data_IF_549480904647
#
_entry.id   IF_549480904647
#
_cell.length_a   1.000
_cell.length_b   1.000
_cell.length_c   1.000
_cell.angle_alpha   90.00
_cell.angle_beta   90.00
_cell.angle_gamma   90.00
#
_symmetry.space_group_name_H-M   'P 1'
#
loop_
_entity.id
_entity.type
_entity.pdbx_description
1 polymer ?
#
# COMPACT_ATOMS: atom_id res chain seq x y z
N UNK A 1 31.62 -14.26 -21.37
CA UNK A 1 32.24 -12.84 -21.09
C UNK A 1 31.34 -12.05 -21.96
N UNK A 2 30.29 -10.99 -21.05
CA UNK A 2 29.50 -10.23 -22.41
C UNK A 2 30.13 -8.87 -22.07
N UNK A 3 30.09 -8.35 -22.86
CA UNK A 3 31.20 -7.02 -22.94
C UNK A 3 29.79 -6.10 -22.50
N UNK A 4 29.97 -4.95 -21.50
CA UNK A 4 29.48 -4.30 -21.06
C UNK A 4 29.72 -3.16 -21.80
N UNK A 5 28.27 -2.19 -22.83
CA UNK A 5 28.53 -1.39 -23.29
C UNK A 5 29.00 0.21 -23.12
N UNK A 6 30.25 0.77 -23.30
CA UNK A 6 30.67 1.77 -22.46
C UNK A 6 29.48 3.24 -22.87
N UNK A 7 29.58 3.78 -22.09
CA UNK A 7 29.07 5.37 -21.97
C UNK A 7 28.68 5.64 -23.37
N UNK A 8 29.85 5.65 -23.79
CA UNK A 8 29.93 6.79 -25.12
C UNK A 8 28.88 5.86 -26.69
N UNK A 9 28.91 4.29 -26.43
CA UNK A 9 28.11 4.03 -27.09
C UNK A 9 26.73 4.25 -26.78
N UNK A 10 26.07 4.10 -25.67
CA UNK A 10 24.56 4.63 -25.41
C UNK A 10 24.57 5.41 -25.58
N UNK A 11 25.42 6.87 -25.58
CA UNK A 11 24.90 8.25 -25.87
C UNK A 11 24.49 8.19 -27.20
N UNK A 12 25.40 7.68 -28.53
CA UNK A 12 25.48 7.51 -29.82
C UNK A 12 24.51 6.94 -30.31
N UNK A 13 23.99 5.81 -29.45
CA UNK A 13 22.11 5.28 -29.88
C UNK A 13 21.05 5.91 -29.46
N UNK A 14 20.84 6.83 -28.64
CA UNK A 14 20.47 8.23 -28.13
C UNK A 14 20.21 9.23 -29.62
N UNK A 15 21.19 9.16 -30.05
CA UNK A 15 20.84 10.47 -30.76
C UNK A 15 20.37 10.13 -32.61
N UNK A 16 19.85 8.35 -32.65
CA UNK A 16 19.00 8.08 -33.69
C UNK A 16 17.94 7.49 -33.71
N UNK A 17 17.11 8.40 -33.59
CA UNK A 17 15.79 8.42 -34.11
C UNK A 17 14.77 6.76 -33.08
N UNK A 18 15.39 5.65 -32.64
CA UNK A 18 14.63 4.51 -32.39
C UNK A 18 15.12 4.06 -30.80
N UNK A 19 15.11 5.37 -30.09
CA UNK A 19 15.73 4.98 -28.71
C UNK A 19 15.31 3.27 -28.14
N UNK A 20 16.60 2.34 -28.51
CA UNK A 20 16.78 0.99 -27.64
C UNK A 20 16.95 1.13 -26.28
N UNK A 21 15.46 1.46 -25.28
CA UNK A 21 15.66 1.77 -24.01
C UNK A 21 16.54 0.02 -23.65
N UNK A 22 17.15 0.25 -22.56
CA UNK A 22 18.50 -1.03 -22.44
C UNK A 22 17.28 -1.73 -21.53
N UNK A 23 17.84 -3.39 -21.80
CA UNK A 23 17.01 -4.50 -20.61
C UNK A 23 16.89 -4.18 -19.14
N UNK A 24 16.11 -4.71 -18.69
CA UNK A 24 16.23 -4.53 -17.21
C UNK A 24 17.56 -4.36 -16.46
N UNK A 25 17.96 -3.04 -15.41
CA UNK A 25 19.09 -2.64 -15.01
C UNK A 25 18.88 -3.50 -13.74
N UNK A 26 20.68 -4.01 -13.17
CA UNK A 26 20.65 -4.80 -11.70
C UNK A 26 20.40 -4.02 -10.82
N UNK A 27 20.62 -2.62 -10.84
CA UNK A 27 20.51 -1.72 -9.39
C UNK A 27 20.10 -0.69 -9.28
N UNK A 28 19.82 0.28 -8.68
CA UNK A 28 19.03 1.39 -8.62
C UNK A 28 19.71 2.34 -8.98
N UNK A 29 21.17 2.09 -8.90
CA UNK A 29 22.38 3.07 -9.01
C UNK A 29 22.19 3.43 -10.92
N UNK A 30 22.49 2.25 -11.52
CA UNK A 30 21.96 2.22 -13.30
C UNK A 30 20.69 3.02 -13.25
N UNK A 31 19.64 3.05 -13.02
CA UNK A 31 18.27 3.10 -13.18
C UNK A 31 18.12 5.06 -12.97
N UNK A 32 18.80 5.27 -11.81
CA UNK A 32 18.74 6.59 -11.36
C UNK A 32 19.15 7.75 -12.80
N UNK A 33 20.47 7.44 -13.62
CA UNK A 33 20.55 8.16 -14.52
C UNK A 33 19.79 8.02 -15.56
N UNK A 34 19.21 6.87 -16.31
CA UNK A 34 18.42 6.48 -17.19
C UNK A 34 17.33 7.19 -16.78
N UNK A 35 16.20 7.14 -15.95
CA UNK A 35 15.39 7.84 -15.78
C UNK A 35 15.59 9.42 -16.19
N UNK A 36 16.84 10.01 -15.09
CA UNK A 36 16.76 11.62 -15.31
C UNK A 36 17.17 11.85 -16.97
N UNK A 37 17.71 10.47 -17.65
CA UNK A 37 18.28 11.04 -19.30
C UNK A 37 16.79 10.96 -19.81
N UNK A 38 15.87 10.54 -19.61
CA UNK A 38 14.36 10.07 -20.85
C UNK A 38 13.62 10.86 -20.41
N UNK A 39 13.45 11.09 -21.79
CA UNK A 39 12.60 12.51 -22.24
C UNK A 39 11.05 11.74 -22.65
N UNK A 40 9.99 12.33 -21.89
CA UNK A 40 8.30 11.79 -21.59
C UNK A 40 8.17 10.74 -20.90
N UNK A 41 6.91 11.07 -20.32
CA UNK A 41 6.12 10.74 -19.48
C UNK A 41 6.06 8.93 -19.81
N UNK A 42 5.69 8.63 -20.77
CA UNK A 42 5.00 7.52 -21.23
C UNK A 42 6.94 6.61 -21.24
N UNK A 43 7.86 7.14 -21.61
CA UNK A 43 9.06 6.69 -21.84
C UNK A 43 9.99 6.28 -20.98
N UNK A 44 9.52 7.03 -19.76
CA UNK A 44 10.04 6.86 -18.26
C UNK A 44 9.60 5.59 -17.63
N UNK A 45 8.16 5.56 -17.84
CA UNK A 45 7.11 4.84 -17.44
C UNK A 45 7.10 3.30 -17.71
N UNK A 46 7.71 3.27 -19.21
CA UNK A 46 8.10 2.25 -19.93
C UNK A 46 9.33 1.50 -19.51
N UNK A 47 10.35 2.48 -18.93
CA UNK A 47 11.51 1.87 -18.45
C UNK A 47 11.17 1.41 -16.71
N UNK A 48 10.08 2.26 -16.38
CA UNK A 48 10.10 1.29 -14.95
C UNK A 48 9.21 0.12 -14.69
N UNK A 49 8.78 0.00 -16.01
CA UNK A 49 8.25 -1.05 -16.25
C UNK A 49 8.54 -2.73 -16.46
N UNK A 50 10.29 -2.33 -17.22
CA UNK A 50 10.87 -3.42 -17.31
C UNK A 50 11.77 -3.56 -16.19
N UNK A 51 11.68 -2.81 -14.86
CA UNK A 51 12.12 -3.42 -13.89
C UNK A 51 11.08 -4.71 -12.98
N UNK A 52 10.29 -4.99 -13.70
CA UNK A 52 9.56 -5.67 -13.01
C UNK A 52 9.62 -6.92 -13.71
N UNK A 53 9.71 -8.74 -13.36
CA UNK A 53 9.65 -9.59 -13.87
C UNK A 53 8.39 -9.88 -14.68
N UNK A 54 7.26 -10.43 -14.39
CA UNK A 54 6.39 -10.71 -14.83
C UNK A 54 5.95 -10.43 -16.44
N UNK A 55 5.52 -11.66 -16.83
CA UNK A 55 5.38 -11.78 -18.18
C UNK A 55 4.28 -10.65 -18.77
N UNK A 56 4.75 -10.57 -19.98
CA UNK A 56 3.13 -9.56 -21.11
C UNK A 56 2.46 -10.72 -21.46
N UNK A 57 2.50 -12.02 -21.01
CA UNK A 57 1.01 -12.84 -21.88
C UNK A 57 0.66 -13.25 -20.50
N UNK A 58 0.69 -12.39 -18.89
CA UNK A 58 -0.05 -12.77 -17.70
C UNK A 58 0.53 -11.73 -17.05
N UNK A 59 -0.39 -10.33 -17.11
CA UNK A 59 -0.07 -9.30 -16.54
C UNK A 59 -0.87 -8.73 -15.78
N UNK A 60 -0.33 -8.86 -14.29
CA UNK A 60 -0.73 -8.45 -12.96
C UNK A 60 -1.87 -6.88 -12.76
N UNK A 61 -3.27 -6.87 -12.26
CA UNK A 61 -3.98 -5.55 -12.72
C UNK A 61 -4.65 -5.56 -11.68
N UNK A 62 -3.62 -6.25 -10.46
CA UNK A 62 -4.50 -6.36 -8.74
C UNK A 62 -3.69 -5.66 -7.86
N UNK A 63 -2.91 -4.59 -7.83
CA UNK A 63 -2.09 -4.05 -6.64
C UNK A 63 -3.22 -3.92 -5.49
N UNK A 64 -3.97 -3.97 -5.72
CA UNK A 64 -5.23 -3.88 -4.50
C UNK A 64 -4.95 -5.45 -3.30
N UNK A 65 -4.13 -6.48 -4.24
CA UNK A 65 -3.92 -7.47 -3.40
C UNK A 65 -2.17 -7.94 -3.26
N UNK A 66 -1.73 -8.02 -4.51
CA UNK A 66 -0.21 -8.37 -4.69
C UNK A 66 0.47 -7.62 -5.70
N UNK A 67 1.65 -6.91 -5.39
CA UNK A 67 2.50 -6.53 -6.43
C UNK A 67 3.39 -7.51 -6.76
N UNK A 68 4.03 -7.19 -7.94
CA UNK A 68 5.57 -7.58 -8.07
C UNK A 68 6.53 -7.06 -7.46
N UNK A 69 7.58 -7.61 -7.05
CA UNK A 69 8.47 -6.34 -6.47
C UNK A 69 9.16 -6.11 -7.76
N UNK A 70 9.91 -4.95 -7.31
CA UNK A 70 11.05 -4.80 -8.44
C UNK A 70 12.16 -5.36 -8.13
N UNK A 71 13.14 -5.90 -9.81
CA UNK A 71 14.25 -6.56 -9.59
C UNK A 71 15.09 -6.83 -8.70
N UNK A 72 15.74 -4.85 -8.45
CA UNK A 72 16.25 -4.77 -7.38
C UNK A 72 16.31 -5.35 -6.03
N UNK A 73 14.82 -4.85 -5.49
CA UNK A 73 14.24 -5.73 -4.31
C UNK A 73 14.84 -6.98 -3.65
N UNK A 74 13.92 -7.44 -5.24
CA UNK A 74 14.34 -9.38 -5.11
C UNK A 74 15.12 -9.87 -4.93
N UNK A 75 16.49 -8.88 -5.52
CA UNK A 75 17.99 -9.97 -5.66
C UNK A 75 18.56 -9.02 -4.76
N UNK A 76 18.07 -8.30 -3.97
CA UNK A 76 18.34 -7.82 -2.34
C UNK A 76 18.15 -8.80 -1.34
N UNK A 77 16.82 -9.10 -1.49
CA UNK A 77 16.48 -10.37 -0.86
C UNK A 77 16.94 -11.56 -0.78
N UNK A 78 17.45 -11.59 -2.11
CA UNK A 78 18.03 -13.10 -1.96
C UNK A 78 19.65 -12.94 -1.75
N UNK A 79 20.50 -12.06 -2.01
CA UNK A 79 21.80 -11.21 -1.50
C UNK A 79 22.21 -11.58 -0.07
N UNK A 80 21.14 -10.90 0.53
CA UNK A 80 21.36 -11.23 2.22
C UNK A 80 20.82 -12.39 2.68
N UNK A 81 20.05 -13.26 2.33
CA UNK A 81 19.48 -14.26 2.23
C UNK A 81 20.59 -15.45 2.46
N UNK A 82 21.14 -15.48 1.03
CA UNK A 82 22.54 -16.08 0.87
C UNK A 82 23.63 -15.77 1.73
N UNK A 83 23.65 -14.20 2.35
CA UNK A 83 24.73 -13.95 2.91
C UNK A 83 24.26 -14.47 4.41
N UNK A 84 23.38 -14.67 4.58
CA UNK A 84 23.06 -15.27 6.23
C UNK A 84 23.33 -16.55 6.15
N UNK A 85 22.66 -17.27 5.12
CA UNK A 85 23.15 -18.90 4.86
C UNK A 85 24.44 -19.30 4.94
N UNK A 86 25.21 -18.30 4.57
CA UNK A 86 26.71 -18.37 4.33
C UNK A 86 27.37 -18.21 5.97
N UNK A 87 26.56 -17.32 6.25
CA UNK A 87 27.10 -17.01 8.15
C UNK A 87 26.23 -16.84 8.81
N UNK A 88 25.93 -17.84 9.16
CA UNK A 88 24.63 -18.07 10.21
C UNK A 88 25.30 -16.87 11.64
N UNK A 89 26.75 -16.65 12.33
CA UNK A 89 26.93 -15.67 13.26
C UNK A 89 26.37 -14.96 13.47
N UNK A 90 26.60 -14.45 14.59
CA UNK A 90 26.19 -13.01 15.30
C UNK A 90 27.11 -12.17 15.01
N UNK A 91 28.58 -11.85 14.65
CA UNK A 91 29.17 -11.47 14.34
C UNK A 91 28.57 -10.81 12.49
N UNK A 92 28.43 -11.67 11.88
CA UNK A 92 28.04 -11.93 10.18
C UNK A 92 26.59 -11.29 10.53
N UNK A 93 25.48 -11.10 11.21
CA UNK A 93 23.97 -10.40 11.69
C UNK A 93 24.20 -9.12 11.83
N UNK A 94 25.18 -8.80 12.83
CA UNK A 94 25.35 -7.74 13.90
C UNK A 94 24.88 -6.17 12.56
N UNK A 95 25.33 -6.58 11.38
CA UNK A 95 25.29 -5.42 10.39
C UNK A 95 23.67 -5.40 10.09
N UNK A 96 22.53 -6.32 10.29
CA UNK A 96 21.61 -6.38 9.96
C UNK A 96 20.60 -5.52 10.78
N UNK A 97 21.00 -4.97 12.14
CA UNK A 97 20.56 -4.12 13.11
C UNK A 97 20.92 -2.70 12.21
N UNK A 98 21.84 -2.35 12.01
CA UNK A 98 22.39 -0.99 11.12
C UNK A 98 20.90 -1.26 9.65
N UNK A 99 21.15 -1.91 9.07
CA UNK A 99 20.44 -2.10 7.60
C UNK A 99 18.71 -1.61 7.98
N UNK A 100 18.50 -2.90 9.27
CA UNK A 100 16.83 -2.41 9.71
C UNK A 100 16.96 -0.76 9.77
N UNK A 101 17.78 0.31 10.40
CA UNK A 101 17.79 1.53 11.17
C UNK A 101 17.86 1.80 9.84
N UNK A 102 18.60 2.52 8.53
CA UNK A 102 18.32 2.74 7.75
C UNK A 102 17.38 2.11 6.48
N UNK A 103 16.39 1.01 6.38
CA UNK A 103 15.20 1.11 5.69
C UNK A 103 14.36 1.56 7.05
N UNK A 104 14.39 1.81 8.19
CA UNK A 104 12.94 2.18 8.84
C UNK A 104 13.55 3.82 8.69
N UNK A 105 14.64 4.70 8.41
CA UNK A 105 14.59 5.64 8.19
C UNK A 105 14.06 6.21 7.16
N UNK A 106 14.04 5.19 5.81
CA UNK A 106 13.65 5.73 4.45
C UNK A 106 12.86 5.55 4.17
N UNK A 107 11.78 4.37 4.84
CA UNK A 107 10.51 4.29 5.13
C UNK A 107 9.74 5.27 5.79
N UNK A 108 10.17 5.61 6.91
CA UNK A 108 9.95 7.22 7.81
C UNK A 108 9.93 8.51 6.67
N UNK A 109 11.41 8.67 6.16
CA UNK A 109 11.04 9.86 5.02
C UNK A 109 10.01 9.81 4.00
N UNK A 110 9.30 8.45 3.54
CA UNK A 110 8.79 8.38 1.87
C UNK A 110 7.25 8.95 2.60
N UNK A 111 7.22 9.07 3.95
CA UNK A 111 5.48 9.04 4.76
C UNK A 111 5.56 10.57 5.85
N UNK A 112 6.84 11.11 5.64
CA UNK A 112 6.86 12.61 6.29
C UNK A 112 6.61 12.26 7.91
N UNK A 113 7.38 11.16 8.55
CA UNK A 113 7.46 10.58 9.64
C UNK A 113 9.18 10.96 10.49
N UNK A 114 9.19 11.08 11.55
CA UNK A 114 10.39 10.87 12.53
C UNK A 114 10.72 8.97 12.63
N UNK A 115 12.03 8.59 12.22
CA UNK A 115 11.65 7.02 11.97
C UNK A 115 11.78 6.22 13.70
N UNK A 116 11.39 7.39 14.89
CA UNK A 116 11.43 6.78 16.28
C UNK A 116 9.82 6.67 16.66
N UNK A 117 8.49 6.72 15.34
CA UNK A 117 6.97 7.04 15.03
C UNK A 117 6.98 5.83 14.35
N UNK A 118 8.49 5.32 13.42
CA UNK A 118 7.67 3.79 12.27
C UNK A 118 7.92 3.03 13.31
N UNK A 119 7.36 1.31 13.42
CA UNK A 119 7.68 0.40 13.49
C UNK A 119 7.88 -0.37 11.96
N UNK A 120 8.58 -1.69 11.54
CA UNK A 120 8.42 -2.40 10.80
C UNK A 120 7.76 -3.69 11.12
N UNK A 121 6.92 -3.81 10.75
CA UNK A 121 6.06 -5.01 11.12
C UNK A 121 5.69 -5.92 10.31
N UNK A 122 5.19 -7.24 10.10
CA UNK A 122 5.07 -8.23 9.03
C UNK A 122 3.89 -7.99 7.78
N UNK A 123 3.06 -7.16 8.44
CA UNK A 123 2.05 -6.39 7.36
C UNK A 123 0.54 -5.51 8.03
N UNK A 124 -0.46 -5.14 7.02
CA UNK A 124 -1.36 -4.13 7.89
C UNK A 124 -2.02 -5.05 8.87
N UNK A 125 -2.39 -6.38 8.84
CA UNK A 125 -3.31 -6.85 9.65
C UNK A 125 -2.94 -6.79 11.14
N UNK A 126 -1.21 -7.13 11.16
CA UNK A 126 -0.27 -7.30 12.46
C UNK A 126 -0.45 -5.48 12.81
N UNK A 127 -0.42 -4.63 12.31
CA UNK A 127 -0.02 -3.24 12.63
C UNK A 127 -1.41 -2.50 13.04
N UNK A 128 -2.25 -3.11 12.59
CA UNK A 128 -4.29 -3.10 12.90
C UNK A 128 -4.07 -3.83 14.06
N UNK A 129 -4.37 -4.63 14.19
CA UNK A 129 -4.03 -5.37 15.62
C UNK A 129 -3.33 -4.87 16.48
N UNK A 130 -1.75 -4.32 16.28
CA UNK A 130 -1.28 -3.57 17.36
C UNK A 130 -2.08 -2.50 18.09
N UNK A 131 -3.01 -1.63 17.11
CA UNK A 131 -3.75 -0.24 17.27
C UNK A 131 -4.79 -1.37 18.07
N UNK A 132 -5.83 -1.91 17.70
CA UNK A 132 -6.72 -2.24 17.96
C UNK A 132 -6.99 -2.87 19.37
N UNK A 133 -5.70 -3.78 19.58
CA UNK A 133 -5.21 -4.51 21.19
C UNK A 133 -4.70 -3.80 21.96
N UNK A 134 -4.05 -2.83 21.25
CA UNK A 134 -2.93 -1.29 22.05
C UNK A 134 -3.92 -0.86 23.11
N UNK A 135 -4.92 -0.14 22.36
CA UNK A 135 -5.88 0.70 22.63
C UNK A 135 -6.63 0.76 24.02
N UNK A 136 -6.26 1.30 25.02
CA UNK A 136 -6.72 0.87 26.25
C UNK A 136 -8.22 1.51 26.76
N UNK A 137 -9.19 0.70 25.79
CA UNK A 137 -10.71 1.14 25.92
C UNK A 137 -11.12 -0.10 26.91
N UNK A 138 -12.64 0.64 27.79
CA UNK A 138 -13.21 -0.27 28.23
C UNK A 138 -14.87 0.12 28.65
N UNK A 139 -15.89 -0.55 29.12
CA UNK A 139 -17.04 -0.70 29.11
C UNK A 139 -17.53 1.22 29.42
N UNK A 140 -18.67 1.13 28.47
CA UNK A 140 -18.53 2.43 28.26
C UNK A 140 -18.40 3.45 26.71
N UNK A 141 -16.78 2.99 26.69
CA UNK A 141 -15.66 3.50 25.60
C UNK A 141 -17.02 3.06 24.21
N UNK A 142 -16.62 4.24 23.28
CA UNK A 142 -17.42 3.86 21.35
C UNK A 142 -15.96 3.93 20.47
N UNK A 143 -16.28 2.75 19.50
CA UNK A 143 -14.85 2.83 18.60
C UNK A 143 -16.27 2.92 17.68
N UNK A 144 -15.68 4.21 16.64
CA UNK A 144 -16.40 4.08 15.12
C UNK A 144 -15.64 4.20 14.16
N UNK A 145 -15.96 3.34 13.03
CA UNK A 145 -15.29 2.24 12.49
C UNK A 145 -15.87 2.56 10.86
N UNK A 146 -15.28 2.35 9.89
CA UNK A 146 -16.50 2.50 8.55
C UNK A 146 -16.38 0.79 8.09
N UNK A 147 -18.13 0.58 7.64
CA UNK A 147 -18.26 -0.78 7.25
C UNK A 147 -17.35 -1.35 6.46
N UNK A 148 -16.91 -0.65 5.43
CA UNK A 148 -16.03 -1.14 4.09
C UNK A 148 -14.56 -0.84 4.90
N UNK A 149 -13.99 -1.12 5.79
CA UNK A 149 -12.64 -1.36 6.55
C UNK A 149 -12.43 -2.92 6.17
N UNK A 150 -11.26 -3.39 5.51
CA UNK A 150 -10.86 -4.13 6.04
C UNK A 150 -11.32 -5.49 6.66
N UNK A 151 -12.42 -6.60 6.63
CA UNK A 151 -12.78 -7.07 7.31
C UNK A 151 -11.71 -7.46 8.31
N UNK A 152 -10.83 -7.91 7.81
CA UNK A 152 -9.20 -7.98 9.67
C UNK A 152 -9.15 -7.09 10.29
N UNK A 153 -9.70 -5.71 10.15
CA UNK A 153 -9.89 -4.42 10.65
C UNK A 153 -10.79 -4.46 11.83
N UNK A 154 -12.34 -4.73 10.82
CA UNK A 154 -13.65 -4.34 11.68
C UNK A 154 -13.76 -5.78 12.66
N UNK A 155 -13.35 -6.71 11.98
CA UNK A 155 -13.62 -7.89 13.08
C UNK A 155 -12.46 -8.33 14.14
N UNK A 156 -11.39 -7.66 14.42
CA UNK A 156 -10.33 -6.91 15.21
C UNK A 156 -11.33 -6.47 16.17
N UNK A 157 -11.99 -5.27 16.09
CA UNK A 157 -12.41 -4.35 17.13
C UNK A 157 -13.88 -5.26 17.58
N UNK A 158 -14.14 -5.90 16.65
CA UNK A 158 -15.52 -6.43 17.07
C UNK A 158 -15.19 -7.68 18.20
N UNK A 159 -14.23 -8.54 18.34
CA UNK A 159 -13.45 -9.20 19.28
C UNK A 159 -13.03 -8.37 20.65
N UNK A 160 -12.25 -7.31 20.27
CA UNK A 160 -12.32 -6.73 21.42
C UNK A 160 -13.06 -5.87 22.26
N UNK A 161 -14.51 -5.24 21.15
CA UNK A 161 -15.64 -5.17 22.06
C UNK A 161 -16.22 -5.85 23.01
N UNK A 162 -16.31 -7.23 22.39
CA UNK A 162 -16.80 -8.61 22.66
C UNK A 162 -16.03 -9.22 24.19
N UNK A 163 -14.59 -8.62 24.11
CA UNK A 163 -14.14 -8.92 25.53
C UNK A 163 -13.66 -7.91 25.73
N UNK A 164 -13.57 -6.51 25.82
CA UNK A 164 -13.52 -5.27 27.18
C UNK A 164 -14.63 -4.57 27.14
N UNK A 165 -15.71 -4.81 26.53
CA UNK A 165 -17.40 -4.57 26.57
C UNK A 165 -17.57 -3.03 26.19
N UNK A 166 -16.34 -2.49 25.37
CA UNK A 166 -16.96 -1.15 24.90
C UNK A 166 -17.92 -1.74 23.46
N UNK A 167 -18.27 -0.44 23.00
CA UNK A 167 -19.30 -0.85 22.11
C UNK A 167 -18.31 -0.13 20.39
N UNK A 168 -18.64 -0.66 18.81
CA UNK A 168 -18.36 -0.35 17.61
C UNK A 168 -19.67 0.18 17.21
N UNK A 169 -19.51 1.02 16.27
CA UNK A 169 -20.49 2.01 15.54
C UNK A 169 -20.03 1.96 14.22
N UNK A 170 -20.70 1.30 12.94
CA UNK A 170 -20.29 1.35 11.82
C UNK A 170 -20.90 2.33 10.87
N UNK A 171 -20.19 2.86 10.55
CA UNK A 171 -20.29 4.58 9.60
C UNK A 171 -20.54 3.89 7.85
N UNK A 172 -21.71 3.86 7.20
CA UNK A 172 -22.00 3.82 6.35
C UNK A 172 -22.00 4.93 4.95
N UNK A 173 -21.16 4.58 4.48
CA UNK A 173 -21.07 6.06 3.45
C UNK A 173 -22.07 6.12 1.75
N UNK A 174 -22.13 6.67 1.45
CA UNK A 174 -22.80 6.77 -0.15
C UNK A 174 -21.62 6.08 -1.23
N UNK A 175 -22.92 5.02 -1.92
CA UNK A 175 -21.29 4.07 -3.08
C UNK A 175 -21.39 5.26 -4.26
N UNK A 176 -21.68 6.34 -4.52
CA UNK A 176 -21.46 7.03 -5.27
C UNK A 176 -21.73 8.76 -4.50
N UNK A 177 -20.74 9.01 -3.55
CA UNK A 177 -20.97 10.43 -3.00
C UNK A 177 -20.42 11.52 -3.88
N UNK A 178 -21.05 12.44 -3.43
CA UNK A 178 -21.51 13.86 -4.36
C UNK A 178 -20.45 14.90 -4.02
N UNK A 179 -19.57 14.42 -2.54
CA UNK A 179 -18.59 15.45 -2.47
C UNK A 179 -17.58 14.51 -1.36
N UNK A 180 -16.47 15.33 -0.95
CA UNK A 180 -15.47 15.28 -0.22
C UNK A 180 -16.16 15.36 1.16
N UNK A 181 -17.08 16.19 1.60
CA UNK A 181 -17.61 17.33 2.68
C UNK A 181 -19.05 16.13 3.02
N UNK A 182 -19.45 15.54 2.33
CA UNK A 182 -20.81 14.34 2.28
C UNK A 182 -20.00 13.03 2.97
N UNK A 183 -18.65 12.71 2.35
CA UNK A 183 -18.06 11.77 3.42
C UNK A 183 -17.97 12.34 4.52
N UNK A 184 -17.59 13.10 4.83
CA UNK A 184 -16.91 13.61 6.05
C UNK A 184 -17.74 13.82 7.21
N UNK A 185 -18.82 14.74 6.79
CA UNK A 185 -20.69 14.77 7.69
C UNK A 185 -20.88 13.33 7.62
N UNK A 186 -20.75 12.33 7.21
CA UNK A 186 -21.01 10.85 7.73
C UNK A 186 -20.16 10.79 8.57
N UNK A 187 -19.39 10.39 9.01
CA UNK A 187 -18.41 10.16 9.91
C UNK A 187 -18.41 11.50 11.34
N UNK A 188 -18.99 12.33 11.15
CA UNK A 188 -18.80 13.77 11.98
C UNK A 188 -20.28 13.46 12.85
N UNK A 189 -21.27 12.94 11.97
CA UNK A 189 -22.54 12.69 12.89
C UNK A 189 -22.48 11.49 13.37
N UNK A 190 -21.62 10.46 12.96
CA UNK A 190 -21.51 9.35 14.28
C UNK A 190 -20.62 9.65 15.62
N UNK A 191 -19.68 10.68 15.92
CA UNK A 191 -19.21 10.87 16.83
C UNK A 191 -20.42 11.46 17.78
N UNK A 192 -19.75 10.99 19.02
CA UNK A 192 -20.28 10.90 20.47
C UNK A 192 -19.33 11.36 21.53
N UNK A 193 -19.84 11.69 22.40
CA UNK A 193 -19.09 12.26 23.80
C UNK A 193 -18.02 10.97 24.53
N UNK A 194 -18.84 9.86 23.97
CA UNK A 194 -18.63 8.07 24.25
C UNK A 194 -17.44 7.43 23.19
N UNK A 195 -17.15 8.29 21.94
CA UNK A 195 -16.16 8.07 20.78
C UNK A 195 -14.93 8.18 21.39
N UNK A 196 -13.90 6.95 21.50
CA UNK A 196 -12.17 7.29 21.87
C UNK A 196 -11.41 7.00 20.68
N UNK A 197 -11.84 6.31 19.60
CA UNK A 197 -11.13 5.78 18.24
C UNK A 197 -12.17 6.30 17.59
N UNK A 198 -11.67 6.79 16.07
CA UNK A 198 -12.14 6.47 14.94
C UNK A 198 -11.13 5.94 13.99
N UNK A 199 -11.50 4.48 13.46
CA UNK A 199 -10.25 4.03 12.73
C UNK A 199 -11.48 3.41 11.71
N UNK A 200 -10.65 4.17 9.67
CA UNK A 200 -10.93 4.30 8.81
C UNK A 200 -9.68 3.64 8.12
N UNK A 201 -10.55 2.83 6.94
CA UNK A 201 -9.41 2.45 5.87
C UNK A 201 -9.80 3.52 4.65
N UNK A 202 -8.49 4.42 4.06
CA UNK A 202 -7.76 5.55 3.45
C UNK A 202 -8.58 5.36 2.03
N UNK A 203 -8.83 4.27 1.39
CA UNK A 203 -9.29 3.78 0.24
C UNK A 203 -9.26 2.31 0.15
N UNK A 204 -10.69 2.12 0.00
CA UNK A 204 -11.52 1.15 0.25
C UNK A 204 -11.60 -0.27 -1.07
N UNK A 205 -10.57 -1.25 -0.44
CA UNK A 205 -10.61 -2.23 -1.43
C UNK A 205 -11.89 -2.90 -2.03
N UNK A 206 -13.08 -2.59 -1.39
CA UNK A 206 -14.48 -2.86 -2.13
C UNK A 206 -15.24 -2.07 -2.79
N UNK A 207 -14.78 -0.87 -2.92
CA UNK A 207 -15.55 0.06 -3.87
C UNK A 207 -14.55 0.95 -4.38
N UNK A 208 -13.31 1.49 -4.03
CA UNK A 208 -12.29 2.09 -4.71
C UNK A 208 -13.09 3.22 -4.04
N UNK A 209 -13.55 3.66 -3.30
CA UNK A 209 -13.94 5.34 -2.26
C UNK A 209 -12.57 5.52 -1.98
N UNK A 210 -11.86 6.36 -2.09
CA UNK A 210 -11.33 7.42 -1.08
C UNK A 210 -11.18 8.53 -0.17
N UNK A 211 -11.55 8.08 1.48
CA UNK A 211 -12.23 9.31 2.06
C UNK A 211 -11.17 10.02 2.39
N UNK A 212 -11.93 11.76 2.19
CA UNK A 212 -11.28 12.65 3.00
C UNK A 212 -10.10 12.87 4.35
N UNK A 213 -9.39 11.38 4.31
CA UNK A 213 -8.95 11.01 5.45
C UNK A 213 -8.04 12.13 6.43
N UNK A 214 -7.73 13.35 5.94
CA UNK A 214 -6.87 14.81 6.37
C UNK A 214 -8.77 15.65 7.18
N UNK A 215 -9.48 15.72 6.52
CA UNK A 215 -11.12 16.57 6.75
C UNK A 215 -11.33 15.42 8.17
N UNK A 216 -11.63 14.34 7.59
CA UNK A 216 -11.98 13.59 8.66
C UNK A 216 -11.14 13.61 9.86
N UNK A 217 -9.78 13.45 9.62
CA UNK A 217 -8.73 13.69 10.85
C UNK A 217 -9.07 15.11 11.81
N UNK A 218 -9.25 16.00 11.04
CA UNK A 218 -9.53 17.23 11.89
C UNK A 218 -10.84 17.37 12.41
N UNK A 219 -11.62 16.56 11.99
CA UNK A 219 -12.77 16.69 12.94
C UNK A 219 -12.59 15.84 14.17
N UNK A 220 -12.13 14.56 14.14
CA UNK A 220 -11.51 13.60 15.17
C UNK A 220 -10.45 14.14 16.17
N UNK A 221 -9.78 14.96 15.90
CA UNK A 221 -8.58 16.10 16.65
C UNK A 221 -9.26 17.10 17.78
N UNK A 222 -10.53 17.67 16.53
CA UNK A 222 -11.06 19.01 17.80
C UNK A 222 -11.63 17.66 18.83
N UNK A 223 -11.93 16.82 18.72
CA UNK A 223 -12.73 16.14 19.77
C UNK A 223 -11.71 15.44 20.38
N UNK A 224 -10.72 15.09 20.34
CA UNK A 224 -9.54 14.51 21.33
C UNK A 224 -9.87 12.83 21.00
N UNK A 225 -10.09 12.74 19.81
CA UNK A 225 -10.56 10.89 19.64
C UNK A 225 -9.39 10.43 18.57
N UNK A 226 -8.79 9.37 19.14
CA UNK A 226 -7.54 8.81 18.61
C UNK A 226 -8.02 8.50 17.27
N UNK A 227 -6.95 8.90 16.34
CA UNK A 227 -7.44 8.71 14.78
C UNK A 227 -7.05 7.67 13.90
N UNK A 228 -7.20 6.63 14.03
CA UNK A 228 -6.28 5.60 13.06
C UNK A 228 -6.93 5.39 11.26
N UNK A 229 -5.93 5.54 10.55
CA UNK A 229 -5.93 5.39 8.85
C UNK A 229 -5.02 4.17 8.75
N UNK A 230 -5.54 3.14 8.16
CA UNK A 230 -5.52 1.69 7.25
C UNK A 230 -5.11 2.24 5.82
N UNK A 231 -3.74 2.40 5.67
CA UNK A 231 -3.39 2.80 4.45
C UNK A 231 -2.92 1.34 3.68
N UNK A 232 -3.52 0.39 3.64
CA UNK A 232 -3.37 -0.53 2.84
C UNK A 232 -3.61 -0.86 1.30
N UNK A 233 -3.99 0.55 1.14
CA UNK A 233 -4.58 0.96 -0.29
C UNK A 233 -4.15 2.22 -0.92
N UNK A 234 -3.53 3.08 0.28
CA UNK A 234 -2.78 3.91 -0.14
C UNK A 234 -1.25 4.24 -0.44
N UNK A 235 -0.67 3.48 0.63
CA UNK A 235 0.64 3.61 0.70
C UNK A 235 1.63 3.01 -0.50
N UNK A 236 2.30 3.87 -1.75
CA UNK A 236 2.68 3.66 -2.53
C UNK A 236 1.71 3.85 -3.89
N UNK A 237 0.78 4.29 -3.38
CA UNK A 237 -0.30 4.49 -4.35
C UNK A 237 -0.91 6.30 -4.08
N UNK A 238 -0.51 6.54 -3.09
CA UNK A 238 -1.42 8.05 -2.99
C UNK A 238 -0.20 8.67 -2.41
N UNK A 239 0.23 10.53 -2.82
CA UNK A 239 1.01 11.06 -1.74
C UNK A 239 0.96 11.29 -0.49
N UNK A 240 1.58 10.79 0.85
CA UNK A 240 1.55 10.76 2.04
C UNK A 240 2.32 11.87 3.09
N UNK A 241 1.93 12.33 3.28
CA UNK A 241 2.35 12.87 4.94
C UNK A 241 2.16 13.25 6.01
N UNK A 242 2.61 12.13 6.72
CA UNK A 242 1.26 11.52 8.24
C UNK A 242 1.20 12.86 8.96
N UNK A 243 2.53 13.89 9.02
CA UNK A 243 2.36 14.62 10.24
C UNK A 243 1.43 15.77 9.63
N UNK A 244 1.37 15.97 8.18
CA UNK A 244 0.40 17.27 7.74
C UNK A 244 -0.76 16.69 7.78
N UNK A 245 -1.31 15.24 7.78
CA UNK A 245 -2.43 14.74 7.53
C UNK A 245 -2.85 14.70 9.46
N UNK A 246 -2.20 14.73 10.00
CA UNK A 246 -2.41 15.01 11.77
C UNK A 246 -2.89 13.62 11.81
N UNK A 247 -2.79 12.57 11.30
CA UNK A 247 -2.98 11.37 11.84
C UNK A 247 -2.24 10.39 13.42
N UNK A 248 -3.31 10.06 14.45
CA UNK A 248 -2.44 9.55 15.24
C UNK A 248 -1.47 8.26 14.86
N UNK A 249 -2.34 7.31 13.78
CA UNK A 249 -2.00 5.99 13.45
C UNK A 249 -2.04 6.12 12.07
N UNK A 250 -0.94 5.23 11.29
CA UNK A 250 -0.86 5.12 9.71
C UNK A 250 -0.32 3.60 9.91
N UNK A 251 -1.40 2.40 8.79
CA UNK A 251 -0.79 1.12 8.80
C UNK A 251 -0.82 0.58 7.13
N UNK A 252 0.06 -0.38 6.62
CA UNK A 252 0.10 -0.41 5.48
C UNK A 252 0.99 -1.55 5.10
N UNK A 253 0.96 -2.46 4.10
CA UNK A 253 2.02 -3.84 3.97
C UNK A 253 2.63 -3.11 2.59
N UNK A 254 3.80 -3.57 2.88
CA UNK A 254 4.88 -3.36 1.36
C UNK A 254 4.68 -4.18 -0.04
N UNK A 255 3.73 -5.53 -0.01
CA UNK A 255 3.79 -6.14 -0.73
C UNK A 255 2.84 -5.75 -1.70
N UNK A 256 1.69 -4.62 -1.29
CA UNK A 256 0.65 -4.37 -1.93
C UNK A 256 1.44 -2.70 -3.24
N UNK A 257 0.85 -1.63 -3.28
CA UNK A 257 0.94 -0.52 -3.82
C UNK A 257 2.31 -0.29 -3.64
N UNK A 258 3.50 -0.61 -2.66
CA UNK A 258 4.56 -0.21 -2.30
C UNK A 258 5.54 -1.08 -3.15
N UNK A 259 5.36 -2.42 -3.43
CA UNK A 259 5.71 -3.29 -4.57
C UNK A 259 7.40 -3.64 -3.87
N UNK A 260 7.17 -3.81 -2.50
CA UNK A 260 8.46 -3.90 -1.60
C UNK A 260 8.29 -5.30 -1.07
N UNK A 261 9.00 -5.89 -0.24
CA UNK A 261 9.45 -6.82 0.28
C UNK A 261 7.98 -7.60 0.50
N UNK A 262 7.75 -9.52 0.48
CA UNK A 262 6.86 -9.92 1.55
C UNK A 262 6.68 -9.79 2.63
N UNK A 263 5.82 -9.70 3.71
CA UNK A 263 6.36 -9.92 5.22
C UNK A 263 6.58 -8.86 5.56
N UNK A 264 6.78 -7.67 5.12
CA UNK A 264 6.96 -6.14 5.48
C UNK A 264 5.70 -5.71 5.37
N UNK A 265 5.86 -4.35 6.40
CA UNK A 265 4.65 -3.71 6.77
C UNK A 265 4.96 -2.60 7.38
N UNK A 266 4.27 -1.75 7.14
CA UNK A 266 4.44 -0.11 8.18
C UNK A 266 3.73 0.18 8.92
N UNK A 267 3.66 0.10 10.16
CA UNK A 267 2.82 0.93 11.26
C UNK A 267 3.80 2.21 12.02
N UNK A 268 3.22 3.46 11.79
CA UNK A 268 3.25 4.70 11.89
C UNK A 268 2.40 5.37 13.40
N UNK A 269 2.97 5.46 14.42
CA UNK A 269 2.39 5.78 15.48
C UNK A 269 3.30 7.17 15.63
N UNK A 270 1.75 8.32 15.72
CA UNK A 270 2.76 9.62 16.50
C UNK A 270 3.35 9.32 17.69
N UNK A 271 4.50 9.85 17.82
CA UNK A 271 5.42 10.62 18.78
C UNK A 271 4.84 10.55 20.59
N UNK A 272 3.73 11.41 20.51
CA UNK A 272 2.84 11.63 21.83
C UNK A 272 1.71 10.45 22.00
N UNK A 273 1.85 8.98 20.97
CA UNK A 273 0.86 8.08 21.27
C UNK A 273 0.98 7.28 21.43
N UNK A 274 2.76 6.74 21.38
CA UNK A 274 2.96 6.26 21.53
C UNK A 274 3.03 5.05 22.66
N UNK A 275 2.97 6.04 23.66
CA UNK A 275 2.47 5.73 25.36
C UNK A 275 1.88 5.31 25.75
N UNK A 276 0.26 5.64 24.78
CA UNK A 276 -0.83 5.06 25.22
C UNK A 276 -1.27 3.61 24.51
N UNK A 277 -0.65 2.93 24.14
CA UNK A 277 -0.68 1.86 23.24
C UNK A 277 0.56 0.47 24.06
N UNK A 278 -0.45 -0.56 24.01
CA UNK A 278 -0.01 -1.48 24.64
C UNK A 278 0.53 -2.37 23.15
N UNK A 279 1.71 -3.02 23.70
CA UNK A 279 2.34 -3.96 22.40
C UNK A 279 1.18 -5.24 22.65
N UNK A 280 1.20 -5.73 21.26
CA UNK A 280 0.51 -7.01 21.44
C UNK A 280 1.98 -8.20 21.50
N UNK A 281 2.93 -8.16 21.41
CA UNK A 281 4.10 -9.24 21.72
C UNK A 281 4.89 -8.47 22.75
N UNK A 282 5.15 -9.38 23.91
CA UNK A 282 6.03 -8.56 24.56
C UNK A 282 7.66 -9.53 24.47
N UNK A 283 8.95 -8.58 24.75
CA UNK A 283 10.07 -9.01 24.60
C UNK A 283 10.75 -8.96 25.96
N UNK A 284 11.85 -9.84 26.53
CA UNK A 284 12.33 -10.14 27.60
C UNK A 284 12.39 -8.60 27.89
N UNK A 285 12.69 -7.22 26.90
CA UNK A 285 13.08 -5.59 27.53
C UNK A 285 12.07 -5.19 27.83
N UNK A 286 11.05 -6.29 27.54
CA UNK A 286 10.07 -5.33 28.77
C UNK A 286 9.81 -5.28 29.44
N UNK A 287 10.05 -4.39 30.56
CA UNK A 287 10.10 -4.09 32.12
C UNK A 287 9.40 -3.06 32.26
N UNK A 288 9.60 -2.45 33.40
CA UNK A 288 9.11 -1.06 34.29
C UNK A 288 9.99 0.23 33.11
N UNK A 289 11.26 -0.60 32.50
CA UNK A 289 11.84 0.24 31.71
C UNK A 289 12.01 -0.10 30.54
N UNK A 290 10.74 -0.64 29.72
CA UNK A 290 10.17 -0.78 28.48
C UNK A 290 10.50 0.54 27.89
N UNK A 291 9.84 1.63 28.17
CA UNK A 291 9.85 2.81 27.21
C UNK A 291 11.20 3.31 27.08
N UNK A 292 11.80 2.95 28.22
CA UNK A 292 13.52 3.39 28.10
C UNK A 292 14.80 2.80 26.74
N UNK A 293 14.00 1.62 27.20
CA UNK A 293 14.73 0.26 26.53
C UNK A 293 14.76 0.38 24.77
N UNK A 294 13.35 0.60 24.75
CA UNK A 294 13.27 0.73 22.83
C UNK A 294 12.99 1.78 22.87
N UNK A 295 12.99 2.15 22.22
CA UNK A 295 12.61 3.91 21.48
C UNK A 295 11.65 3.61 20.50
N UNK A 296 10.36 4.64 20.96
CA UNK A 296 9.51 4.76 20.24
C UNK A 296 8.54 3.55 19.33
N UNK A 297 8.23 3.71 18.72
CA UNK A 297 7.83 2.87 17.74
C UNK A 297 8.03 1.66 18.04
N UNK A 298 9.39 1.23 18.10
CA UNK A 298 10.01 -0.35 17.97
C UNK A 298 9.56 -1.10 18.89
N UNK A 299 9.07 -0.68 19.95
CA UNK A 299 8.25 -1.57 21.01
C UNK A 299 7.23 -2.40 20.28
N UNK A 300 6.64 -2.17 19.79
CA UNK A 300 5.57 -2.89 18.48
C UNK A 300 6.48 -4.03 17.65
N UNK A 301 7.78 -4.19 17.25
CA UNK A 301 8.49 -4.90 16.78
C UNK A 301 8.75 -6.51 17.30
N UNK A 302 8.92 -6.32 19.22
CA UNK A 302 9.28 -7.94 19.43
C UNK A 302 8.53 -8.86 19.24
N UNK A 303 9.14 -9.49 17.91
CA UNK A 303 8.42 -11.04 17.63
C UNK A 303 9.69 -11.83 17.50
N UNK A 304 10.73 -11.71 18.16
CA UNK A 304 12.02 -12.74 18.49
C UNK A 304 12.72 -12.87 16.55
N UNK A 305 12.62 -14.10 16.07
CA UNK A 305 13.58 -13.75 15.34
C UNK A 305 12.40 -13.58 14.21
N UNK A 306 13.04 -13.00 13.33
CA UNK A 306 12.51 -12.17 12.24
C UNK A 306 13.23 -12.32 10.73
N UNK A 307 12.79 -12.27 9.68
CA UNK A 307 13.45 -11.68 8.40
C UNK A 307 14.02 -11.12 7.93
N UNK A 308 15.75 -10.97 8.55
CA UNK A 308 16.52 -10.23 8.73
C UNK A 308 16.60 -9.12 7.02
N UNK A 309 16.88 -10.39 6.11
CA UNK A 309 16.80 -10.15 4.54
C UNK A 309 15.50 -9.44 4.11
N UNK A 310 14.44 -9.91 4.06
CA UNK A 310 13.31 -8.77 3.90
C UNK A 310 13.14 -7.66 4.53
N UNK A 311 13.50 -7.21 5.97
CA UNK A 311 13.85 -6.51 6.81
C UNK A 311 14.82 -5.14 6.03
N UNK A 312 15.90 -5.43 5.79
CA UNK A 312 16.81 -5.01 5.14
C UNK A 312 17.03 -4.56 3.91
N UNK A 313 16.10 -5.39 3.06
CA UNK A 313 15.92 -4.97 1.55
C UNK A 313 14.80 -4.30 1.51
N UNK A 314 14.30 -3.80 2.44
CA UNK A 314 12.90 -2.79 2.21
C UNK A 314 13.68 -1.51 2.30
N UNK A 315 14.63 -1.23 2.70
CA UNK A 315 15.32 0.19 2.21
C UNK A 315 15.58 0.22 0.87
N UNK A 316 15.82 -0.34 0.11
CA UNK A 316 15.75 -0.75 -1.36
C UNK A 316 14.96 -0.56 -2.07
N UNK A 317 13.30 -0.71 -1.49
CA UNK A 317 12.20 -0.63 -1.87
C UNK A 317 11.72 0.67 -1.78
N UNK A 318 12.18 1.61 -0.81
CA UNK A 318 11.87 2.90 -0.13
C UNK A 318 12.54 3.71 -0.91
N UNK A 319 14.18 3.58 -1.44
CA UNK A 319 14.72 4.03 -2.57
C UNK A 319 14.57 4.42 -3.69
N UNK A 320 13.44 2.90 -4.63
CA UNK A 320 12.56 2.86 -5.63
C UNK A 320 11.97 3.80 -5.64
N UNK A 321 11.31 3.99 -4.80
CA UNK A 321 9.97 4.96 -4.27
C UNK A 321 10.10 6.88 -4.45
N UNK A 322 11.36 6.68 -3.37
CA UNK A 322 12.02 7.85 -3.46
C UNK A 322 12.62 8.98 -4.72
N UNK A 323 13.03 7.46 -5.78
CA UNK A 323 13.75 7.95 -7.01
C UNK A 323 12.61 7.91 -7.86
N UNK A 324 11.26 7.67 -7.86
CA UNK A 324 10.26 8.00 -8.98
C UNK A 324 9.57 9.46 -8.56
N UNK A 325 9.37 9.35 -7.07
CA UNK A 325 8.34 10.48 -6.12
C UNK A 325 7.00 10.62 -6.02
N UNK A 326 6.64 10.49 -4.67
CA UNK A 326 5.22 9.78 -4.44
C UNK A 326 3.62 10.65 -5.25
N UNK A 327 4.17 11.88 -6.06
CA UNK A 327 3.20 12.77 -6.74
C UNK A 327 2.93 12.15 -7.70
N UNK A 328 4.72 11.84 -8.74
CA UNK A 328 4.50 11.21 -10.05
C UNK A 328 3.78 9.56 -9.66
N UNK A 329 4.09 8.65 -8.95
CA UNK A 329 3.48 7.55 -8.48
C UNK A 329 1.66 8.02 -8.41
N UNK A 330 1.64 8.93 -7.96
CA UNK A 330 -0.18 9.59 -7.50
C UNK A 330 -0.17 9.45 -9.29
N UNK A 331 0.02 10.60 -9.63
CA UNK A 331 -0.44 11.00 -11.41
C UNK A 331 -0.31 10.01 -12.40
N UNK A 332 0.77 8.98 -12.09
CA UNK A 332 0.33 7.52 -12.92
C UNK A 332 -0.40 7.13 -12.61
N UNK A 333 -0.81 6.46 -11.61
CA UNK A 333 -2.10 5.85 -10.82
C UNK A 333 -3.39 6.31 -11.48
N UNK A 334 -3.56 7.32 -11.36
CA UNK A 334 -5.03 7.78 -12.18
C UNK A 334 -4.50 8.04 -13.30
N UNK A 335 -3.80 8.20 -14.28
CA UNK A 335 -3.61 8.00 -15.87
C UNK A 335 -3.57 6.82 -15.94
N UNK A 336 -3.60 5.77 -15.34
CA UNK A 336 -3.86 4.57 -15.20
C UNK A 336 -5.32 4.11 -15.43
N UNK A 337 -5.45 4.47 -13.95
CA UNK A 337 -7.24 4.16 -13.67
C UNK A 337 -8.18 5.08 -14.56
N UNK A 338 -8.19 6.02 -14.88
CA UNK A 338 -9.35 7.28 -15.20
C UNK A 338 -9.49 6.27 -16.83
N UNK A 339 -8.67 6.20 -17.47
CA UNK A 339 -8.94 5.74 -19.25
C UNK A 339 -9.11 3.83 -18.65
N UNK A 340 -9.14 3.67 -17.69
CA UNK A 340 -9.92 1.86 -17.36
C UNK A 340 -11.30 2.18 -17.31
N UNK A 341 -11.65 2.95 -15.72
CA UNK A 341 -12.61 3.39 -15.68
C UNK A 341 -13.71 3.61 -17.06
N UNK A 342 -13.38 5.03 -17.95
CA UNK A 342 -13.77 4.84 -18.91
C UNK A 342 -14.23 3.77 -20.29
N UNK A 343 -12.98 2.68 -20.42
CA UNK A 343 -13.14 2.15 -20.90
C UNK A 343 -14.32 1.32 -20.90
N UNK A 344 -13.89 0.36 -19.21
CA UNK A 344 -15.36 -0.38 -18.82
C UNK A 344 -16.36 0.14 -18.87
N UNK A 345 -16.94 1.18 -18.91
CA UNK A 345 -18.27 1.81 -18.94
C UNK A 345 -18.44 2.34 -20.59
N UNK A 346 -17.67 2.08 -21.44
CA UNK A 346 -17.98 2.44 -22.72
C UNK A 346 -17.41 1.06 -23.19
N UNK A 347 -17.52 -0.10 -22.60
CA UNK A 347 -17.56 -1.58 -22.82
C UNK A 347 -19.32 -2.14 -22.01
N UNK A 348 -20.34 -1.17 -21.76
CA UNK A 348 -21.20 -1.58 -20.97
C UNK A 348 -21.36 -2.21 -19.89
N UNK A 349 -19.78 -1.96 -18.64
CA UNK A 349 -19.97 -2.02 -17.78
C UNK A 349 -20.82 -1.26 -16.31
N UNK A 350 -21.06 -1.38 -15.49
CA UNK A 350 -21.72 -1.11 -14.47
C UNK A 350 -20.47 -0.68 -13.15
N UNK A 351 -19.60 0.94 -13.28
CA UNK A 351 -18.95 0.78 -12.09
C UNK A 351 -19.39 0.70 -10.97
N UNK A 352 -18.93 -0.01 -9.94
CA UNK A 352 -19.12 -0.30 -8.78
C UNK A 352 -17.69 1.38 -7.91
N UNK A 353 -17.23 1.57 -8.24
CA UNK A 353 -16.49 2.56 -8.12
C UNK A 353 -16.48 4.30 -8.37
N UNK A 354 -16.73 4.79 -7.64
CA UNK A 354 -16.86 6.27 -8.20
C UNK A 354 -16.09 7.00 -9.28
N UNK A 355 -16.57 7.75 -10.40
CA UNK A 355 -15.62 7.68 -11.61
C UNK A 355 -14.87 9.28 -10.83
N UNK A 356 -15.35 10.01 -10.13
CA UNK A 356 -14.21 11.01 -9.75
C UNK A 356 -13.66 10.71 -8.89
N UNK A 357 -12.41 11.18 -9.42
CA UNK A 357 -10.74 11.40 -8.65
C UNK A 357 -10.74 11.73 -7.64
N UNK A 358 -11.45 12.67 -6.76
CA UNK A 358 -11.45 13.39 -5.47
C UNK A 358 -11.66 12.38 -4.52
N UNK A 359 -12.81 11.46 -5.21
CA UNK A 359 -13.65 10.24 -3.98
C UNK A 359 -13.25 9.22 -4.48
N UNK A 360 -12.23 8.72 -5.60
CA UNK A 360 -11.85 7.63 -5.42
C UNK A 360 -10.18 7.21 -5.51
N UNK A 361 -9.96 6.02 -5.52
CA UNK A 361 -8.27 5.60 -5.36
C UNK A 361 -8.26 4.88 -6.46
N UNK A 362 -7.02 3.96 -7.29
CA UNK A 362 -6.61 3.50 -7.95
C UNK A 362 -7.03 2.16 -8.15
N UNK A 363 -7.90 1.31 -6.84
CA UNK A 363 -9.09 0.35 -7.29
C UNK A 363 -10.55 0.70 -8.09
N UNK A 364 -10.11 -0.25 -9.31
CA UNK A 364 -11.65 -0.04 -9.94
C UNK A 364 -12.38 -1.53 -10.11
N UNK A 365 -13.72 -1.06 -9.80
CA UNK A 365 -14.31 -2.59 -9.90
C UNK A 365 -15.26 -1.98 -10.37
N UNK A 366 -16.37 -3.24 -11.08
CA UNK A 366 -17.71 -3.05 -12.16
C UNK A 366 -18.40 -4.36 -11.20
N UNK A 367 -19.59 -4.38 -11.42
CA UNK A 367 -20.66 -4.77 -11.03
C UNK A 367 -20.61 -6.52 -11.98
N UNK A 368 -20.61 -7.36 -11.13
CA UNK A 368 -20.75 -8.66 -11.64
C UNK A 368 -21.10 -9.45 -10.89
N UNK A 369 -22.11 -10.06 -11.80
CA UNK A 369 -23.12 -11.28 -10.36
C UNK A 369 -22.13 -12.10 -9.87
N UNK A 370 -22.44 -12.56 -8.47
CA UNK A 370 -21.66 -13.30 -7.78
C UNK A 370 -21.58 -14.29 -8.38
N UNK A 371 -21.94 -15.31 -9.38
CA UNK A 371 -22.31 -16.93 -9.44
C UNK A 371 -21.19 -16.52 -10.48
N UNK A 372 -21.11 -15.29 -11.39
CA UNK A 372 -20.49 -15.09 -12.63
C UNK A 372 -18.47 -14.48 -12.40
N UNK A 373 -18.76 -14.29 -11.19
CA UNK A 373 -17.51 -13.36 -11.00
C UNK A 373 -16.02 -14.63 -11.05
N UNK A 374 -16.34 -15.34 -10.43
CA UNK A 374 -14.68 -16.60 -10.59
C UNK A 374 -14.73 -16.70 -12.07
N UNK A 375 -16.15 -16.98 -12.96
CA UNK A 375 -15.90 -17.42 -14.45
C UNK A 375 -15.33 -16.15 -15.20
N UNK A 376 -15.77 -15.09 -14.94
CA UNK A 376 -15.05 -13.64 -15.30
C UNK A 376 -13.64 -14.07 -15.31
N UNK A 377 -12.89 -13.02 -13.73
CA UNK A 377 -11.89 -13.55 -13.92
C UNK A 377 -10.78 -14.20 -14.32
N UNK A 378 -11.43 -15.96 -13.82
CA UNK A 378 -10.75 -17.09 -15.07
C UNK A 378 -10.45 -16.50 -16.59
N UNK A 379 -11.58 -16.49 -16.89
CA UNK A 379 -11.24 -16.34 -18.62
C UNK A 379 -10.56 -15.08 -19.20
N UNK A 380 -10.54 -13.99 -18.25
CA UNK A 380 -10.31 -12.98 -18.42
C UNK A 380 -8.58 -13.23 -18.46
N UNK A 381 -8.24 -14.15 -17.47
CA UNK A 381 -7.14 -14.45 -17.14
C UNK A 381 -6.70 -15.44 -18.17
N UNK A 382 -7.35 -16.49 -18.72
CA UNK A 382 -6.87 -17.73 -19.37
C UNK A 382 -6.39 -16.99 -21.11
N UNK A 383 -7.73 -16.37 -21.61
CA UNK A 383 -8.47 -15.65 -22.88
C UNK A 383 -7.22 -14.32 -22.82
N UNK A 384 -7.30 -13.33 -21.81
CA UNK A 384 -6.65 -12.33 -21.75
C UNK A 384 -5.41 -11.79 -21.70
N UNK A 385 -4.94 -12.80 -20.76
CA UNK A 385 -3.71 -12.56 -19.65
C UNK A 385 -3.87 -11.61 -18.20
N UNK A 386 -4.88 -11.04 -18.15
CA UNK A 386 -5.15 -10.11 -17.26
C UNK A 386 -5.67 -10.58 -16.25
N UNK A 387 -4.53 -10.70 -14.78
CA UNK A 387 -4.58 -11.01 -13.38
C UNK A 387 -5.71 -9.77 -12.71
N UNK A 388 -7.07 -9.84 -12.69
CA UNK A 388 -7.66 -9.51 -11.59
C UNK A 388 -8.29 -9.99 -10.56
N UNK A 389 -9.42 -9.83 -9.81
CA UNK A 389 -9.66 -10.46 -8.21
C UNK A 389 -11.31 -9.81 -8.42
N UNK A 390 -12.16 -10.80 -7.90
CA UNK A 390 -13.65 -11.54 -7.74
C UNK A 390 -14.11 -10.02 -6.32
N UNK A 391 -13.25 -9.43 -5.94
CA UNK A 391 -14.02 -8.85 -4.54
C UNK A 391 -14.36 -7.92 -4.99
N UNK A 392 -15.72 -7.99 -4.45
CA UNK A 392 -16.85 -6.44 -4.76
C UNK A 392 -17.19 -6.55 -5.88
N UNK A 393 -16.69 -7.51 -7.09
CA UNK A 393 -16.97 -7.60 -8.63
C UNK A 393 -15.96 -8.07 -9.40
N UNK A 394 -15.94 -7.27 -10.52
CA UNK A 394 -14.27 -7.69 -10.89
C UNK A 394 -13.56 -6.40 -10.38
N UNK A 395 -12.51 -7.03 -9.65
CA UNK A 395 -11.95 -5.74 -9.28
C UNK A 395 -10.27 -5.69 -10.42
N UNK A 396 -10.44 -4.43 -10.99
CA UNK A 396 -8.69 -4.32 -11.76
C UNK A 396 -7.95 -2.69 -10.73
N UNK A 397 -7.12 -3.07 -11.09
CA UNK A 397 -5.99 -2.21 -9.89
C UNK A 397 -5.10 -1.82 -10.29
N UNK A 398 -4.70 -0.95 -11.61
CA UNK A 398 -3.75 -1.29 -12.30
C UNK A 398 -2.40 0.17 -11.43
N UNK A 399 -1.29 0.14 -12.08
CA UNK A 399 -0.22 0.85 -10.85
C UNK A 399 0.96 0.51 -11.86
N UNK A 400 1.69 1.57 -11.12
CA UNK A 400 3.26 1.81 -11.90
C UNK A 400 3.52 0.95 -12.78
N UNK A 401 3.85 0.27 -12.71
CA UNK A 401 4.22 -1.10 -13.75
C UNK A 401 3.03 -1.62 -14.99
N UNK A 402 2.33 -1.03 -15.07
CA UNK A 402 1.30 -1.03 -16.10
C UNK A 402 1.25 0.06 -17.13
N UNK A 403 1.25 -0.80 -18.48
CA UNK A 403 1.04 0.70 -19.60
C UNK A 403 -0.65 0.93 -20.38
N UNK A 404 -0.15 1.80 -20.71
CA UNK A 404 -1.78 1.56 -21.77
C UNK A 404 -2.00 0.71 -22.26
N UNK A 405 -1.02 0.19 -22.89
CA UNK A 405 -1.24 -1.49 -23.79
C UNK A 405 -2.28 -1.96 -22.65
N UNK A 406 -1.82 -2.39 -21.67
CA UNK A 406 -2.42 -3.72 -20.33
C UNK A 406 -3.68 -2.54 -19.76
N UNK A 407 -4.27 -1.33 -20.38
CA UNK A 407 -5.60 -0.96 -20.17
C UNK A 407 -6.18 -1.03 -21.13
N UNK A 408 -5.85 -1.29 -22.72
CA UNK A 408 -6.52 -1.17 -23.55
C UNK A 408 -6.71 -2.73 -23.74
N UNK A 409 -5.91 -3.88 -23.18
CA UNK A 409 -6.23 -5.34 -22.75
C UNK A 409 -7.66 -5.61 -22.65
N UNK A 410 -7.74 -5.02 -20.62
CA UNK A 410 -8.39 -5.41 -19.85
C UNK A 410 -9.58 -5.25 -20.37
N UNK A 411 -9.60 -3.72 -20.89
CA UNK A 411 -11.00 -3.35 -21.20
C UNK A 411 -11.51 -4.18 -22.68
N UNK A 412 -10.88 -4.09 -23.91
CA UNK A 412 -10.86 -5.34 -24.35
C UNK A 412 -11.69 -7.11 -23.91
N UNK A 413 -10.86 -7.38 -23.42
CA UNK A 413 -10.93 -8.27 -22.67
C UNK A 413 -12.39 -8.81 -22.30
N UNK A 414 -12.94 -7.50 -21.13
CA UNK A 414 -14.01 -7.34 -20.30
C UNK A 414 -15.38 -7.33 -21.39
N UNK A 415 -14.57 -6.53 -22.88
CA UNK A 415 -15.75 -6.19 -23.80
C UNK A 415 -16.02 -7.48 -24.36
N UNK A 416 -15.07 -8.60 -24.93
CA UNK A 416 -15.50 -10.00 -25.10
C UNK A 416 -16.39 -10.87 -24.46
N UNK A 417 -16.03 -10.15 -22.97
CA UNK A 417 -16.67 -11.36 -22.03
C UNK A 417 -18.01 -10.53 -21.41
N UNK A 418 -18.48 -9.60 -21.65
CA UNK A 418 -19.90 -9.17 -21.74
C UNK A 418 -20.75 -9.83 -21.63
N UNK A 419 -21.05 -10.98 -22.10
CA UNK A 419 -21.85 -12.14 -21.56
C UNK A 419 -22.08 -12.13 -19.92
N UNK A 420 -21.02 -11.96 -18.87
CA UNK A 420 -20.98 -11.77 -17.67
C UNK A 420 -21.37 -10.41 -16.66
N UNK A 421 -21.41 -9.71 -17.57
CA UNK A 421 -22.04 -8.02 -17.20
C UNK A 421 -23.58 -8.05 -16.43
N UNK A 422 -23.56 -7.34 -15.40
CA UNK A 422 -24.87 -7.25 -14.76
C UNK A 422 -25.84 -6.14 -15.37
#
# INVERSE_FOLDING_TARGET
MSTIPSRRSFLRNLAGGAAFLPAAVATLGELRPLLAATVGAESRWELVRRQFAFSEAKVPINAANLCPSPRAVTEQVVHFTHDIDNDCSFNNRGKFKKLLEESRGKVAAGIGADPDEVALVRNTSEANNVINNGMPLSKGDEVVIWEQNHPTNNVAWDVRAARYGFTVKRVTVPQNPKSEQELVDAFESALTSRTRVLSITHVSNLSGIRLPAQAIGLVAQKRGIYYHVDGAQSWGAVAINVHEMGWDSYTASSHKWFCGPREVGLLYVKQNRIKELWPNVVAPDWGTAVDTALKGARKFESLGQRDDSRLAAMGTAADFHAMLGAPAIEARMYALVQPLKKGLQDAGAKLVTPMDEKVSGGVCIIEIPEEHRASMVNALYDKHGIAGATTGGLRLCPHLYNTMEHIERAVAGVKDLRKWLA
#
